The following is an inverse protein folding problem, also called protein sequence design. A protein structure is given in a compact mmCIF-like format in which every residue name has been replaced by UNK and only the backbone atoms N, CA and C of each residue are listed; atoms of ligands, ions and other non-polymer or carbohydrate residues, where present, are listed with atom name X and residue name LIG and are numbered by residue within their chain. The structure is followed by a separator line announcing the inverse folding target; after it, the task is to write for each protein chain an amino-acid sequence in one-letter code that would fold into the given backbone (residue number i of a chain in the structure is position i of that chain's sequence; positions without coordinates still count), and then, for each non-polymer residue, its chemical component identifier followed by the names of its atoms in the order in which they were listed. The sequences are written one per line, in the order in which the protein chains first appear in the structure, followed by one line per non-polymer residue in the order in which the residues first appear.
data_IF_005882842738
#
_entry.id   IF_005882842738
#
_cell.length_a   1.000
_cell.length_b   1.000
_cell.length_c   1.000
_cell.angle_alpha   90.00
_cell.angle_beta   90.00
_cell.angle_gamma   90.00
#
_symmetry.space_group_name_H-M   'P 1'
#
loop_
_entity.id
_entity.type
_entity.pdbx_description
1 polymer ?
#
# COMPACT_ATOMS: atom_id res chain seq x y z
N UNK A 1 9.71 -8.32 5.51
CA UNK A 1 9.33 -8.87 4.60
C UNK A 1 10.50 -9.83 3.90
N UNK A 2 10.11 -11.24 3.70
CA UNK A 2 11.50 -12.09 3.12
C UNK A 2 12.11 -11.26 1.90
N UNK A 3 13.66 -11.31 1.70
CA UNK A 3 13.95 -10.92 0.81
C UNK A 3 13.46 -11.40 -0.66
N UNK A 4 12.86 -12.64 -1.05
CA UNK A 4 11.87 -13.29 -2.20
C UNK A 4 11.11 -12.38 -2.17
N UNK A 5 10.10 -12.58 -1.09
CA UNK A 5 8.58 -11.53 -1.49
C UNK A 5 9.33 -10.15 -2.07
N UNK A 6 9.77 -9.25 -1.26
CA UNK A 6 10.38 -8.07 -2.04
C UNK A 6 11.24 -8.50 -3.36
N UNK A 7 11.55 -9.41 -4.20
CA UNK A 7 11.93 -9.54 -5.12
C UNK A 7 10.76 -9.60 -5.88
N UNK A 8 10.05 -10.76 -5.39
CA UNK A 8 9.00 -11.07 -6.32
C UNK A 8 7.64 -9.72 -6.49
N UNK A 9 7.72 -9.10 -5.36
CA UNK A 9 6.88 -7.92 -5.74
C UNK A 9 7.18 -6.28 -6.15
N UNK A 10 8.45 -6.26 -5.95
CA UNK A 10 8.90 -4.91 -6.36
C UNK A 10 10.44 -5.20 -7.30
N UNK A 11 10.03 -6.29 -7.71
CA UNK A 11 11.60 -6.54 -9.00
C UNK A 11 13.17 -5.69 -8.56
N UNK A 12 13.64 -6.34 -6.96
CA UNK A 12 14.48 -5.93 -6.45
C UNK A 12 15.71 -7.48 -6.85
N UNK A 13 16.79 -6.85 -6.82
CA UNK A 13 18.10 -8.21 -7.07
C UNK A 13 18.34 -8.26 -5.99
N UNK A 14 18.41 -9.83 -5.67
CA UNK A 14 18.84 -10.57 -4.51
C UNK A 14 20.35 -9.27 -4.04
N UNK A 15 21.64 -9.17 -4.60
CA UNK A 15 22.58 -7.95 -4.66
C UNK A 15 21.89 -7.07 -3.74
N UNK A 16 20.91 -5.95 -4.47
CA UNK A 16 20.64 -5.61 -3.88
C UNK A 16 19.65 -5.49 -2.14
N UNK A 17 18.83 -6.28 -2.17
CA UNK A 17 18.25 -6.51 -1.12
C UNK A 17 19.46 -7.31 -0.09
N UNK A 18 20.76 -7.61 -0.41
CA UNK A 18 21.52 -7.71 0.86
C UNK A 18 22.50 -6.31 1.37
N UNK A 19 22.52 -5.22 0.49
CA UNK A 19 22.71 -3.95 1.00
C UNK A 19 22.40 -3.20 2.02
N UNK A 20 23.10 -2.96 3.39
CA UNK A 20 22.27 -3.04 4.71
C UNK A 20 20.97 -1.93 4.44
N UNK A 21 21.04 -0.64 3.67
CA UNK A 21 20.69 0.35 3.48
C UNK A 21 19.49 0.38 3.17
N UNK A 22 19.82 -0.77 2.02
CA UNK A 22 18.26 -0.99 0.89
C UNK A 22 17.49 -1.95 2.28
N UNK A 23 18.22 -2.57 3.39
CA UNK A 23 17.21 -3.35 4.01
C UNK A 23 16.31 -2.51 5.16
N UNK A 24 17.13 -1.04 5.06
CA UNK A 24 16.65 0.09 6.31
C UNK A 24 15.93 0.61 5.51
N UNK A 25 15.79 0.77 4.13
CA UNK A 25 14.64 1.64 3.37
C UNK A 25 13.59 0.68 3.05
N UNK A 26 13.60 -0.87 3.01
CA UNK A 26 12.54 -1.76 2.69
C UNK A 26 11.71 -1.78 4.08
N UNK A 27 13.01 -1.53 5.85
CA UNK A 27 11.96 -1.59 6.37
C UNK A 27 11.10 -0.39 6.91
N UNK A 28 11.40 0.65 6.44
CA UNK A 28 10.55 2.24 6.09
C UNK A 28 9.61 2.04 5.87
N UNK A 29 10.06 1.64 4.83
CA UNK A 29 8.72 1.44 3.70
C UNK A 29 7.55 0.75 3.55
N UNK A 30 7.76 -0.16 4.43
CA UNK A 30 6.92 -1.22 5.90
C UNK A 30 6.50 -0.79 6.42
N UNK A 31 7.11 0.29 7.45
CA UNK A 31 6.45 1.07 8.30
C UNK A 31 5.39 1.89 8.20
N UNK A 32 5.77 2.81 7.32
CA UNK A 32 4.99 3.45 6.26
C UNK A 32 3.52 2.94 5.83
N UNK A 33 4.12 2.09 5.07
CA UNK A 33 2.39 1.03 4.59
C UNK A 33 1.72 0.43 5.96
N UNK A 34 2.33 0.19 7.24
CA UNK A 34 1.61 -0.20 8.16
C UNK A 34 0.98 0.89 8.84
N UNK A 35 1.51 1.97 8.84
CA UNK A 35 0.53 3.04 9.28
C UNK A 35 -0.20 3.89 8.33
N UNK A 36 -0.51 3.80 7.24
CA UNK A 36 -1.85 3.51 6.36
C UNK A 36 -2.73 2.58 6.73
N UNK A 37 -2.20 1.86 7.05
CA UNK A 37 -3.25 0.24 7.12
C UNK A 37 -3.71 0.50 8.46
N UNK A 38 -3.31 0.93 9.69
CA UNK A 38 -3.76 1.48 10.83
C UNK A 38 -4.22 2.89 10.35
N UNK A 39 -4.25 3.56 9.95
CA UNK A 39 -5.06 4.74 9.91
C UNK A 39 -6.33 4.25 9.20
N UNK A 40 -6.38 2.92 7.77
CA UNK A 40 -7.61 3.12 7.10
C UNK A 40 -8.13 2.04 8.41
N UNK A 41 -7.78 1.08 9.41
CA UNK A 41 -8.99 0.59 10.02
C UNK A 41 -9.57 1.22 11.47
N UNK A 42 -8.38 2.50 11.39
CA UNK A 42 -8.76 3.40 12.92
C UNK A 42 -10.36 4.16 11.76
N UNK A 43 -9.81 4.91 11.02
CA UNK A 43 -10.95 5.65 10.18
C UNK A 43 -12.31 5.09 9.72
N UNK A 44 -12.20 3.68 9.58
CA UNK A 44 -13.22 2.68 9.11
C UNK A 44 -14.06 2.79 10.77
N UNK A 45 -13.91 1.82 11.84
CA UNK A 45 -13.90 1.85 12.82
C UNK A 45 -14.43 2.22 13.93
N UNK A 46 -13.21 3.67 13.72
CA UNK A 46 -13.39 4.49 15.15
C UNK A 46 -13.63 6.07 15.05
N UNK A 47 -13.28 6.22 13.68
CA UNK A 47 -14.07 8.15 13.43
C UNK A 47 -15.27 7.81 13.93
N UNK A 48 -15.99 9.52 13.89
CA UNK A 48 -17.29 9.42 13.83
C UNK A 48 -18.42 8.97 12.73
N UNK A 49 -19.53 8.37 12.49
CA UNK A 49 -20.21 7.70 11.85
C UNK A 49 -20.28 8.63 10.37
N UNK A 50 -19.96 10.13 10.65
CA UNK A 50 -19.99 10.80 9.41
C UNK A 50 -18.90 11.29 8.73
N UNK A 51 -17.55 11.14 9.26
CA UNK A 51 -16.56 10.94 8.80
C UNK A 51 -15.76 9.95 8.31
N UNK A 52 -16.10 8.84 8.60
CA UNK A 52 -15.91 7.28 8.33
C UNK A 52 -15.58 6.86 6.95
N UNK A 53 -16.47 7.29 5.96
CA UNK A 53 -16.36 7.36 4.57
C UNK A 53 -15.44 8.28 4.10
N UNK A 54 -15.28 9.44 4.35
CA UNK A 54 -14.21 10.04 4.36
C UNK A 54 -13.14 9.67 3.99
N UNK A 55 -12.71 9.47 5.19
CA UNK A 55 -11.38 8.91 6.27
C UNK A 55 -11.28 8.11 5.42
N UNK A 56 -11.50 6.58 5.09
CA UNK A 56 -11.38 5.28 5.03
C UNK A 56 -11.22 5.86 3.35
N UNK A 57 -11.97 6.39 2.67
CA UNK A 57 -11.86 6.61 1.35
C UNK A 57 -10.22 7.23 1.05
N UNK A 58 -9.52 8.34 1.90
CA UNK A 58 -8.91 8.79 1.59
C UNK A 58 -7.57 8.38 1.54
N UNK A 59 -7.25 6.91 2.88
CA UNK A 59 -6.25 6.63 2.68
C UNK A 59 -6.48 4.93 1.72
N UNK A 60 -7.35 4.77 1.27
CA UNK A 60 -7.70 4.17 0.03
C UNK A 60 -6.87 4.59 -1.09
N UNK A 61 -7.52 6.17 -1.43
CA UNK A 61 -6.94 6.79 -2.18
C UNK A 61 -5.22 6.76 -2.37
N UNK A 62 -4.59 6.77 -0.78
CA UNK A 62 -3.14 7.23 -1.02
C UNK A 62 -2.51 5.99 -1.81
N UNK A 63 -3.21 4.66 -1.11
CA UNK A 63 -2.89 3.53 -1.93
C UNK A 63 -3.08 3.34 -3.13
N UNK A 64 -3.88 3.61 -3.59
CA UNK A 64 -4.00 3.88 -5.38
C UNK A 64 -3.14 4.48 -6.09
N UNK A 65 -2.87 5.94 -5.46
CA UNK A 65 -1.54 6.58 -6.03
C UNK A 65 -0.65 6.27 -5.60
N UNK A 66 0.12 5.75 -4.04
CA UNK A 66 1.30 5.13 -4.01
C UNK A 66 1.64 3.88 -5.27
N UNK A 67 0.58 2.60 -5.37
CA UNK A 67 0.28 1.79 -6.35
C UNK A 67 0.83 2.21 -7.67
N UNK A 68 0.13 3.15 -8.14
CA UNK A 68 0.19 3.94 -9.80
C UNK A 68 1.52 4.10 -10.05
N UNK A 69 1.78 4.83 -9.10
CA UNK A 69 2.94 5.80 -8.74
C UNK A 69 4.45 4.77 -8.83
N UNK A 70 4.46 3.70 -7.90
CA UNK A 70 4.92 2.57 -7.84
C UNK A 70 5.51 1.45 -8.99
N UNK A 71 4.21 1.58 -9.60
CA UNK A 71 4.35 1.01 -10.96
C UNK A 71 4.90 1.36 -12.00
N UNK A 72 5.05 2.69 -12.16
CA UNK A 72 5.54 3.55 -13.08
C UNK A 72 6.94 3.84 -13.18
N UNK A 73 7.36 3.77 -11.78
CA UNK A 73 8.44 4.16 -11.36
C UNK A 73 9.23 2.82 -11.42
N UNK A 74 9.07 1.89 -10.90
CA UNK A 74 9.92 0.26 -10.89
C UNK A 74 9.62 -0.19 -11.90
N UNK A 75 8.65 0.16 -12.57
CA UNK A 75 8.10 -0.44 -14.81
C UNK A 75 7.32 -1.66 -13.79
N UNK A 76 6.92 -2.23 -13.12
CA UNK A 76 6.92 -3.42 -12.36
C UNK A 76 5.49 -3.33 -11.98
N UNK A 77 4.67 -3.62 -12.95
CA UNK A 77 2.83 -3.80 -12.84
C UNK A 77 2.72 -4.70 -11.69
N UNK A 78 3.47 -6.06 -10.84
CA UNK A 78 2.71 -6.86 -9.61
C UNK A 78 2.75 -5.78 -9.04
N UNK A 79 3.02 -4.56 -8.64
CA UNK A 79 3.43 -3.69 -7.37
C UNK A 79 1.55 -3.08 -7.89
N UNK A 80 1.09 -2.17 -9.21
CA UNK A 80 -0.14 -1.85 -9.08
C UNK A 80 -1.81 -3.28 -9.05
N UNK A 81 -1.06 -4.45 -9.66
CA UNK A 81 -1.70 -5.71 -8.99
C UNK A 81 -1.96 -6.08 -7.64
N UNK A 82 -0.79 -6.15 -6.57
CA UNK A 82 -0.63 -6.63 -5.36
C UNK A 82 -1.50 -5.27 -4.76
N UNK A 83 -1.12 -4.52 -4.92
CA UNK A 83 -1.55 -3.07 -3.65
C UNK A 83 -2.86 -2.33 -4.43
N UNK A 84 -2.48 -1.96 -5.98
CA UNK A 84 -3.46 -0.93 -6.58
C UNK A 84 -4.93 -1.96 -6.73
N UNK A 85 -4.60 -2.91 -7.36
CA UNK A 85 -6.37 -3.77 -7.24
C UNK A 85 -7.18 -3.97 -5.68
N UNK A 86 -6.86 -4.14 -4.90
CA UNK A 86 -6.93 -4.11 -3.59
C UNK A 86 -7.85 -3.14 -3.05
N UNK A 87 -7.17 -1.67 -3.52
CA UNK A 87 -7.53 -0.56 -2.78
C UNK A 87 -8.56 0.10 -4.14
N UNK A 88 -8.64 -0.34 -5.33
CA UNK A 88 -9.55 0.58 -5.82
C UNK A 88 -10.48 -1.08 -5.80
N UNK A 89 -11.03 -2.43 -5.50
CA UNK A 89 -11.70 -2.86 -5.14
C UNK A 89 -12.60 -2.40 -3.64
N UNK A 90 -11.61 -2.17 -2.69
CA UNK A 90 -12.19 -1.69 -1.79
C UNK A 90 -12.86 -0.24 -1.78
N UNK A 91 -12.15 1.10 -2.69
CA UNK A 91 -12.66 2.20 -3.39
C UNK A 91 -14.37 1.62 -3.71
N UNK A 92 -14.36 0.61 -4.77
CA UNK A 92 -15.49 0.63 -5.37
C UNK A 92 -16.65 -0.49 -4.26
N UNK A 93 -16.09 -1.21 -3.59
CA UNK A 93 -16.86 -1.85 -1.90
C UNK A 93 -17.68 -0.35 -1.19
N UNK A 94 -16.46 0.70 -1.09
CA UNK A 94 -17.24 2.24 -0.43
C UNK A 94 -17.90 3.07 -1.01
N UNK A 95 -17.66 2.94 -2.06
CA UNK A 95 -19.06 3.89 -3.09
C UNK A 95 -20.46 2.50 -2.80
N UNK A 96 -20.53 1.49 -3.49
CA UNK A 96 -21.44 0.72 -3.66
C UNK A 96 -22.59 0.44 -2.18
N UNK A 97 -22.04 -0.08 -0.94
CA UNK A 97 -22.39 -0.44 -0.36
C UNK A 97 -21.90 0.53 1.24
N UNK A 98 -21.98 1.70 1.18
CA UNK A 98 -21.35 2.80 1.90
C UNK A 98 -21.39 2.00 3.58
#
# INVERSE_FOLDING_TARGET
ASKEKLENVFGLSKEYLSMEEARVSMKNQGLYNGFIGVGLLFSRFFFPVNSQFIGTTMFVIFVIIAAIYGWLSAKNIKILLLQGTPAILALLSLIIFK
#
